data_IF_074514380081
#
_entry.id   IF_074514380081
#
_cell.length_a   1.000
_cell.length_b   1.000
_cell.length_c   1.000
_cell.angle_alpha   90.00
_cell.angle_beta   90.00
_cell.angle_gamma   90.00
#
_symmetry.space_group_name_H-M   'P 1'
#
loop_
_entity.id
_entity.type
_entity.pdbx_description
1 polymer ?
#
# COMPACT_ATOMS: atom_id res chain seq x y z
N UNK A 1 13.22 -22.61 -19.93
CA UNK A 1 13.68 -22.44 -20.91
C UNK A 1 14.06 -23.59 -21.68
N UNK A 2 15.25 -23.99 -20.44
CA UNK A 2 16.17 -25.25 -21.38
C UNK A 2 15.34 -26.06 -21.41
N UNK A 3 14.62 -26.97 -20.47
CA UNK A 3 13.99 -27.97 -20.23
C UNK A 3 12.74 -28.16 -21.20
N UNK A 4 12.02 -26.89 -21.41
CA UNK A 4 11.20 -26.78 -22.57
C UNK A 4 11.82 -27.50 -23.82
N UNK A 5 13.02 -26.65 -24.32
CA UNK A 5 13.59 -27.15 -25.33
C UNK A 5 13.63 -28.58 -25.80
N UNK A 6 14.64 -29.19 -24.27
CA UNK A 6 14.75 -30.69 -24.56
C UNK A 6 13.74 -31.28 -25.08
N UNK A 7 12.18 -31.35 -23.90
CA UNK A 7 11.12 -31.92 -24.33
C UNK A 7 10.57 -31.60 -25.75
N UNK A 8 10.78 -30.64 -26.11
CA UNK A 8 10.42 -30.41 -27.91
C UNK A 8 10.81 -30.89 -28.69
N UNK A 9 12.37 -31.28 -28.55
CA UNK A 9 13.26 -31.92 -29.23
C UNK A 9 13.02 -33.18 -29.17
N UNK A 10 12.51 -33.28 -27.72
CA UNK A 10 11.76 -35.40 -27.69
C UNK A 10 10.66 -35.44 -28.46
N UNK A 11 9.71 -34.76 -28.22
CA UNK A 11 8.61 -34.61 -28.91
C UNK A 11 8.48 -34.91 -30.70
N UNK A 12 9.91 -34.29 -31.01
CA UNK A 12 9.74 -34.43 -32.59
C UNK A 12 10.64 -35.43 -32.67
N UNK A 13 11.27 -36.59 -32.04
CA UNK A 13 11.88 -37.73 -32.68
C UNK A 13 10.93 -38.53 -33.29
N UNK A 14 11.14 -38.94 -34.32
CA UNK A 14 10.29 -40.14 -34.70
C UNK A 14 10.56 -41.62 -34.26
N UNK A 15 9.24 -42.56 -33.58
CA UNK A 15 9.65 -43.71 -33.10
C UNK A 15 9.65 -43.55 -31.55
N UNK A 16 9.15 -43.00 -30.91
CA UNK A 16 8.64 -42.65 -29.55
C UNK A 16 7.54 -43.54 -29.22
N UNK A 17 7.84 -44.50 -27.81
CA UNK A 17 6.93 -45.36 -27.65
C UNK A 17 6.01 -44.89 -27.42
N UNK A 18 4.64 -45.81 -27.32
CA UNK A 18 2.87 -45.33 -27.06
C UNK A 18 3.29 -44.22 -25.45
N UNK A 19 2.97 -43.44 -25.48
CA UNK A 19 2.33 -42.94 -24.08
C UNK A 19 3.77 -41.99 -23.67
N UNK A 20 4.83 -41.94 -24.28
CA UNK A 20 6.54 -40.99 -24.22
C UNK A 20 5.20 -39.76 -24.32
N UNK A 21 3.99 -39.13 -25.36
CA UNK A 21 4.06 -38.33 -25.98
C UNK A 21 3.31 -37.62 -25.00
N UNK A 22 2.52 -38.17 -24.39
CA UNK A 22 1.57 -37.82 -23.26
C UNK A 22 2.58 -37.38 -21.91
N UNK A 23 3.14 -38.03 -21.55
CA UNK A 23 4.18 -37.48 -20.87
C UNK A 23 4.98 -36.63 -21.05
N UNK A 24 5.28 -35.90 -22.28
CA UNK A 24 6.46 -34.40 -23.01
C UNK A 24 5.12 -33.96 -22.64
N UNK A 25 3.66 -34.02 -23.14
CA UNK A 25 2.77 -33.42 -22.98
C UNK A 25 2.15 -32.72 -21.86
N UNK A 26 2.46 -33.46 -20.56
CA UNK A 26 1.94 -33.43 -19.02
C UNK A 26 2.80 -32.55 -18.86
N UNK A 27 4.30 -32.61 -18.96
CA UNK A 27 5.20 -32.39 -18.11
C UNK A 27 5.98 -30.82 -18.64
N UNK A 28 5.43 -30.50 -20.33
CA UNK A 28 5.55 -29.47 -21.18
C UNK A 28 4.69 -28.49 -19.95
N UNK A 29 3.08 -29.26 -20.09
CA UNK A 29 1.97 -28.07 -19.30
C UNK A 29 2.37 -27.82 -17.68
N UNK A 30 2.71 -28.71 -17.29
CA UNK A 30 3.62 -28.69 -16.19
C UNK A 30 4.75 -27.43 -15.60
N UNK A 31 5.20 -27.13 -16.82
CA UNK A 31 6.67 -26.20 -16.58
C UNK A 31 6.11 -24.96 -17.19
N UNK A 32 5.10 -25.04 -18.32
CA UNK A 32 3.99 -24.18 -18.38
C UNK A 32 3.56 -23.03 -17.12
N UNK A 33 2.59 -24.29 -16.67
CA UNK A 33 2.11 -23.93 -15.46
C UNK A 33 3.22 -23.06 -14.27
N UNK A 34 3.95 -23.28 -14.00
CA UNK A 34 5.25 -22.91 -13.19
C UNK A 34 6.09 -22.14 -13.97
N UNK A 35 6.29 -21.68 -15.05
CA UNK A 35 6.63 -20.36 -15.66
C UNK A 35 5.73 -19.34 -15.95
N UNK A 36 3.89 -19.78 -15.51
CA UNK A 36 3.60 -18.47 -15.96
C UNK A 36 3.58 -17.67 -14.86
N UNK A 37 3.72 -16.07 -14.84
CA UNK A 37 3.55 -15.21 -13.89
C UNK A 37 2.78 -14.93 -13.34
N UNK A 38 2.74 -15.71 -11.38
CA UNK A 38 1.66 -15.16 -10.38
C UNK A 38 1.33 -13.80 -10.65
N UNK A 39 -0.11 -13.63 -10.50
CA UNK A 39 -0.50 -12.43 -10.17
C UNK A 39 -1.79 -12.65 -9.13
N UNK A 40 -1.56 -11.84 -8.02
CA UNK A 40 -2.60 -11.67 -7.28
C UNK A 40 -3.76 -10.33 -6.90
N UNK A 41 -4.28 -10.35 -7.09
CA UNK A 41 -5.12 -9.04 -7.11
C UNK A 41 -6.25 -8.97 -6.01
N UNK A 42 -5.66 -7.53 -4.49
CA UNK A 42 -6.86 -7.50 -3.44
C UNK A 42 -7.08 -6.21 -3.42
N UNK A 43 -8.83 -5.77 -3.79
CA UNK A 43 -9.18 -4.72 -3.32
C UNK A 43 -9.88 -4.87 -2.04
N UNK A 44 -10.17 -3.81 -0.91
CA UNK A 44 -10.38 -3.40 0.36
C UNK A 44 -10.83 -1.91 0.35
N UNK A 45 -12.40 -2.05 0.67
CA UNK A 45 -13.45 -1.29 1.17
C UNK A 45 -13.69 -0.87 2.48
N UNK A 46 -13.34 0.31 2.93
CA UNK A 46 -13.96 0.18 4.19
C UNK A 46 -14.79 1.82 4.23
N UNK A 47 -15.80 1.55 5.11
CA UNK A 47 -16.52 2.70 5.54
C UNK A 47 -16.81 2.63 6.85
N UNK A 48 -17.41 3.99 7.41
CA UNK A 48 -17.23 4.23 8.80
C UNK A 48 -17.98 5.81 8.90
N UNK A 49 -18.52 5.80 10.14
CA UNK A 49 -19.36 6.89 10.66
C UNK A 49 -19.07 7.03 12.09
N UNK A 50 -18.60 8.47 12.28
CA UNK A 50 -18.92 8.84 14.07
C UNK A 50 -18.70 9.97 13.83
N UNK A 51 -18.41 10.31 15.79
CA UNK A 51 -18.68 11.92 16.11
C UNK A 51 -16.96 12.26 15.90
N UNK A 52 -16.79 13.50 15.83
CA UNK A 52 -15.58 14.06 16.73
C UNK A 52 -15.91 14.91 17.64
N UNK A 53 -15.12 15.11 18.81
CA UNK A 53 -15.35 16.24 19.87
C UNK A 53 -14.82 17.59 19.50
N UNK A 54 -13.64 17.05 19.09
CA UNK A 54 -12.31 18.03 18.76
C UNK A 54 -12.02 17.85 17.21
N UNK A 55 -12.58 18.53 16.39
CA UNK A 55 -11.98 18.52 14.77
C UNK A 55 -11.32 19.15 14.32
N UNK A 56 -10.99 20.90 14.97
CA UNK A 56 -10.36 21.78 15.10
C UNK A 56 -8.91 21.97 16.05
N UNK A 57 -8.86 21.18 16.59
CA UNK A 57 -7.77 21.17 17.66
C UNK A 57 -7.93 22.04 18.93
N UNK A 58 -9.04 22.59 18.78
CA UNK A 58 -9.56 23.40 19.75
C UNK A 58 -9.36 22.89 21.30
N UNK A 59 -9.16 24.25 22.40
CA UNK A 59 -8.76 23.61 23.82
C UNK A 59 -10.46 23.59 24.00
N UNK A 60 -10.10 22.51 24.88
CA UNK A 60 -11.38 21.70 25.79
C UNK A 60 -11.69 22.49 26.88
N UNK A 61 -11.45 23.82 27.30
CA UNK A 61 -11.49 24.26 28.27
C UNK A 61 -11.64 25.70 27.88
N UNK A 62 -12.88 26.49 28.40
CA UNK A 62 -12.92 27.89 28.51
C UNK A 62 -12.44 29.17 29.01
N UNK A 63 -11.34 28.44 29.61
CA UNK A 63 -10.29 29.43 30.63
C UNK A 63 -9.43 28.77 30.94
N UNK A 64 -8.23 29.36 30.98
CA UNK A 64 -7.26 28.79 31.42
C UNK A 64 -6.55 29.39 32.46
N UNK A 65 -6.73 29.38 33.77
CA UNK A 65 -5.93 29.85 35.23
C UNK A 65 -4.41 29.86 35.38
N UNK A 66 -3.86 31.09 34.75
CA UNK A 66 -1.83 31.02 35.38
C UNK A 66 -1.77 31.54 36.94
N UNK A 67 -1.29 30.86 37.49
CA UNK A 67 -0.54 31.19 38.66
C UNK A 67 0.45 32.29 38.98
N UNK A 68 0.48 33.46 38.66
CA UNK A 68 1.49 34.42 38.73
C UNK A 68 1.85 34.87 39.56
N UNK A 69 3.52 35.42 39.89
CA UNK A 69 3.87 35.89 41.25
C UNK A 69 2.99 37.24 41.64
N UNK A 70 1.67 37.84 40.68
CA UNK A 70 0.89 38.72 41.50
C UNK A 70 -0.56 38.39 42.01
N UNK A 71 -0.58 37.07 41.64
CA UNK A 71 -1.95 36.27 42.27
C UNK A 71 -2.67 35.35 40.56
N UNK A 72 -3.63 34.84 40.71
CA UNK A 72 -4.49 34.00 39.48
C UNK A 72 -4.54 34.94 38.53
N UNK A 73 -4.24 34.82 37.63
CA UNK A 73 -4.77 35.50 36.41
C UNK A 73 -5.43 34.10 35.61
N UNK A 74 -6.82 34.61 35.61
CA UNK A 74 -7.92 33.63 34.83
C UNK A 74 -7.49 34.45 33.29
N UNK A 75 -7.78 33.89 31.87
CA UNK A 75 -7.81 33.93 30.69
C UNK A 75 -8.87 33.00 30.26
N UNK A 76 -9.95 33.89 29.38
CA UNK A 76 -11.08 33.69 28.96
C UNK A 76 -10.26 33.07 27.46
N UNK A 77 -10.73 31.96 26.63
CA UNK A 77 -10.00 31.26 25.43
C UNK A 77 -11.52 31.84 24.78
N UNK A 78 -11.40 32.44 23.64
CA UNK A 78 -12.09 32.76 22.51
C UNK A 78 -12.83 31.60 21.63
N UNK A 79 -14.06 31.54 21.42
CA UNK A 79 -14.80 31.03 21.17
C UNK A 79 -14.12 30.00 19.71
N UNK A 80 -13.54 30.87 18.98
CA UNK A 80 -13.29 30.66 17.57
C UNK A 80 -11.87 29.13 18.20
N UNK A 81 -11.07 29.91 19.38
CA UNK A 81 -10.17 28.70 19.70
C UNK A 81 -10.88 27.35 20.59
N UNK A 82 -11.94 27.65 20.82
CA UNK A 82 -12.60 26.47 21.24
C UNK A 82 -12.89 25.08 20.33
N UNK A 83 -12.97 23.60 21.26
CA UNK A 83 -13.21 22.24 20.88
C UNK A 83 -14.38 23.07 19.84
N UNK A 84 -14.30 22.21 18.64
CA UNK A 84 -15.42 22.17 18.07
C UNK A 84 -16.04 20.38 17.35
N UNK A 85 -17.09 19.61 18.11
CA UNK A 85 -17.83 18.61 17.62
C UNK A 85 -18.14 18.82 16.43
N UNK A 86 -18.36 17.36 15.74
CA UNK A 86 -19.09 17.37 14.26
C UNK A 86 -19.04 15.70 13.99
N UNK A 87 -20.16 15.28 13.38
CA UNK A 87 -20.00 13.75 12.30
C UNK A 87 -19.23 13.74 11.46
N UNK A 88 -18.46 12.66 10.96
CA UNK A 88 -17.62 12.98 9.76
C UNK A 88 -18.38 10.88 9.60
N UNK A 89 -17.95 11.71 8.02
CA UNK A 89 -18.12 9.76 6.82
C UNK A 89 -16.58 9.89 6.71
N UNK A 90 -16.31 8.44 6.77
CA UNK A 90 -14.88 7.89 5.97
C UNK A 90 -14.89 7.02 5.15
N UNK A 91 -14.54 7.15 4.12
CA UNK A 91 -14.25 6.42 2.82
C UNK A 91 -12.99 6.00 2.77
N UNK A 92 -11.92 4.46 2.61
CA UNK A 92 -11.32 4.51 2.53
C UNK A 92 -11.08 3.08 1.03
N UNK A 93 -10.30 3.23 0.08
CA UNK A 93 -10.28 2.24 -0.78
C UNK A 93 -8.76 2.14 -1.05
N UNK A 94 -8.67 0.33 -1.13
CA UNK A 94 -6.98 -0.18 -1.17
C UNK A 94 -7.20 -1.00 -2.44
N UNK A 95 -6.59 -0.78 -3.37
CA UNK A 95 -6.24 -1.64 -4.41
C UNK A 95 -4.84 -2.22 -4.86
N UNK A 96 -4.31 -3.61 -4.44
CA UNK A 96 -3.28 -3.80 -4.72
C UNK A 96 -3.40 -4.80 -5.72
N UNK A 97 -2.09 -4.85 -6.61
CA UNK A 97 -2.06 -5.74 -7.87
C UNK A 97 -0.22 -6.15 -7.43
N UNK A 98 -0.12 -7.60 -7.27
CA UNK A 98 1.39 -7.81 -7.16
C UNK A 98 1.76 -9.03 -8.09
N UNK A 99 2.70 -9.19 -9.22
CA UNK A 99 3.13 -10.14 -9.93
C UNK A 99 5.00 -10.46 -9.30
N UNK A 100 4.80 -11.55 -9.47
CA UNK A 100 5.75 -12.53 -8.41
C UNK A 100 6.23 -13.91 -9.46
N UNK A 101 6.92 -14.73 -9.29
CA UNK A 101 7.67 -16.06 -10.01
C UNK A 101 7.17 -16.79 -8.58
N UNK A 102 6.45 -17.68 -8.62
CA UNK A 102 5.89 -18.55 -7.68
C UNK A 102 7.42 -19.84 -7.42
N UNK A 103 7.94 -19.83 -8.18
CA UNK A 103 9.72 -20.56 -8.32
C UNK A 103 10.55 -19.83 -7.91
N UNK A 104 10.74 -18.50 -7.56
CA UNK A 104 11.73 -18.19 -6.77
C UNK A 104 11.80 -17.43 -5.52
N UNK A 105 12.26 -19.35 -5.28
CA UNK A 105 12.53 -18.74 -3.51
C UNK A 105 13.76 -18.20 -2.62
N UNK A 106 14.66 -17.38 -3.77
CA UNK A 106 15.69 -16.63 -3.37
C UNK A 106 15.30 -15.54 -2.80
N UNK A 107 13.58 -15.03 -3.50
CA UNK A 107 13.57 -13.58 -3.54
C UNK A 107 12.51 -13.35 -2.51
N UNK A 108 12.57 -13.17 -1.08
CA UNK A 108 11.27 -12.79 -0.12
C UNK A 108 10.34 -11.79 -0.51
N UNK A 109 10.28 -10.69 -1.89
CA UNK A 109 9.44 -9.59 -2.23
C UNK A 109 8.65 -10.67 -3.23
N UNK A 110 7.79 -9.76 -3.76
CA UNK A 110 6.85 -10.15 -5.58
C UNK A 110 7.97 -9.33 -6.07
N UNK A 111 8.22 -9.73 -7.41
CA UNK A 111 8.92 -9.10 -8.24
C UNK A 111 8.50 -7.56 -8.40
N UNK A 112 7.02 -7.55 -8.66
CA UNK A 112 6.36 -6.05 -8.92
C UNK A 112 5.13 -5.89 -8.02
N UNK A 113 4.97 -4.63 -7.29
CA UNK A 113 3.70 -4.82 -6.69
C UNK A 113 3.29 -3.41 -7.17
N UNK A 114 2.32 -3.18 -7.22
CA UNK A 114 1.73 -1.71 -7.28
C UNK A 114 0.16 -1.48 -6.38
N UNK A 115 0.43 -0.24 -5.91
CA UNK A 115 -0.65 -0.62 -4.58
C UNK A 115 -0.91 1.13 -4.57
N UNK A 116 -2.61 1.44 -4.91
CA UNK A 116 -3.46 2.71 -5.21
C UNK A 116 -4.15 2.57 -3.95
N UNK A 117 -4.42 3.81 -2.88
CA UNK A 117 -4.89 4.28 -2.17
C UNK A 117 -5.67 5.25 -2.07
N UNK A 118 -7.18 4.82 -1.47
CA UNK A 118 -7.78 6.60 -1.59
C UNK A 118 -8.49 6.69 -0.38
N UNK A 119 -8.08 7.57 0.39
CA UNK A 119 -9.10 7.97 1.83
C UNK A 119 -9.73 9.47 1.97
N UNK A 120 -11.01 9.20 2.66
CA UNK A 120 -11.90 10.59 2.59
C UNK A 120 -12.13 10.29 3.79
N UNK A 121 -12.36 11.87 4.35
CA UNK A 121 -12.94 11.80 5.38
C UNK A 121 -13.45 13.05 5.40
N UNK A 122 -14.96 13.11 5.75
CA UNK A 122 -15.79 14.51 5.37
C UNK A 122 -16.53 14.83 7.04
N UNK A 123 -16.53 16.18 7.06
CA UNK A 123 -17.13 16.56 7.76
C UNK A 123 -18.86 17.22 7.85
N UNK A 124 -19.31 17.09 8.51
CA UNK A 124 -20.74 17.53 8.31
C UNK A 124 -20.87 18.78 7.89
N UNK A 125 -20.68 19.59 9.29
CA UNK A 125 -20.82 21.08 8.73
C UNK A 125 -19.31 21.67 9.11
N UNK A 126 -18.22 21.29 9.46
CA UNK A 126 -17.26 21.26 9.64
C UNK A 126 -16.38 21.35 8.51
N UNK A 127 -16.87 21.85 7.24
CA UNK A 127 -16.10 20.99 5.69
C UNK A 127 -14.26 21.18 5.70
N UNK A 128 -14.21 22.79 6.41
CA UNK A 128 -12.85 23.10 6.26
C UNK A 128 -11.36 22.06 6.89
N UNK A 129 -11.98 20.81 7.59
CA UNK A 129 -11.43 20.20 8.33
C UNK A 129 -11.20 18.47 7.68
N UNK A 130 -12.37 18.69 6.79
CA UNK A 130 -12.57 17.35 5.73
C UNK A 130 -11.17 17.16 4.98
N UNK A 131 -10.58 16.15 4.75
CA UNK A 131 -9.47 15.24 4.10
C UNK A 131 -9.74 14.48 3.54
N UNK A 132 -8.83 14.64 2.36
CA UNK A 132 -8.91 13.32 1.59
C UNK A 132 -7.44 13.29 1.07
N UNK A 133 -7.18 12.01 1.14
CA UNK A 133 -5.38 11.93 0.43
C UNK A 133 -5.85 10.61 -0.47
N UNK A 134 -4.73 10.29 -1.50
CA UNK A 134 -4.33 9.29 -2.58
C UNK A 134 -2.72 9.20 -2.49
N UNK A 135 -2.65 7.75 -2.51
CA UNK A 135 -1.27 7.32 -2.72
C UNK A 135 -1.60 6.14 -3.36
N UNK A 136 -0.42 6.31 -4.48
CA UNK A 136 0.33 5.68 -5.30
C UNK A 136 1.50 4.99 -5.16
N UNK A 137 1.84 3.80 -4.77
CA UNK A 137 3.37 3.17 -5.05
C UNK A 137 3.53 1.77 -5.75
N UNK A 138 5.07 1.55 -6.12
CA UNK A 138 5.86 1.05 -6.92
C UNK A 138 6.36 0.56 -6.33
N UNK A 139 6.97 -1.17 -6.03
CA UNK A 139 7.59 -1.41 -5.56
C UNK A 139 7.93 -2.87 -6.37
N UNK A 140 9.34 -2.41 -6.74
CA UNK A 140 9.99 -3.53 -7.51
C UNK A 140 10.80 -4.46 -6.66
N UNK A 141 11.14 -5.80 -6.31
CA UNK A 141 12.37 -6.37 -6.36
C UNK A 141 13.80 -6.48 -7.06
N UNK A 142 14.59 -6.38 -7.03
CA UNK A 142 15.67 -6.23 -7.49
C UNK A 142 16.66 -7.08 -6.67
N UNK A 143 18.11 -7.38 -7.47
CA UNK A 143 19.58 -7.63 -6.52
C UNK A 143 20.59 -6.55 -6.64
N UNK A 144 20.69 -6.30 -5.42
CA UNK A 144 21.85 -5.16 -5.07
C UNK A 144 22.89 -6.11 -4.53
N UNK A 145 24.32 -6.12 -5.08
CA UNK A 145 25.46 -6.63 -4.84
C UNK A 145 25.25 -7.91 -4.43
N UNK A 146 24.19 -9.05 -4.72
CA UNK A 146 23.80 -10.42 -4.41
C UNK A 146 23.04 -10.55 -3.41
N UNK A 147 22.25 -9.20 -2.98
CA UNK A 147 21.40 -9.09 -1.94
C UNK A 147 20.16 -8.92 -2.38
N UNK A 148 18.93 -9.97 -1.85
CA UNK A 148 17.54 -9.65 -2.23
C UNK A 148 17.39 -8.03 -1.65
N UNK A 149 16.96 -7.56 -2.82
CA UNK A 149 16.36 -5.85 -2.02
C UNK A 149 15.18 -5.56 -2.95
N UNK A 150 14.69 -4.53 -2.49
CA UNK A 150 13.22 -3.76 -3.25
C UNK A 150 13.43 -2.14 -3.24
N UNK A 151 13.38 -1.82 -4.19
CA UNK A 151 12.80 -0.14 -4.83
C UNK A 151 11.32 -0.18 -4.66
N UNK A 152 11.34 0.88 -3.55
CA UNK A 152 9.50 1.22 -3.43
C UNK A 152 9.72 3.17 -3.89
N UNK A 153 9.27 3.21 -5.41
CA UNK A 153 8.45 4.84 -4.99
C UNK A 153 7.07 5.14 -4.78
N UNK A 154 6.31 5.79 -3.88
CA UNK A 154 5.62 6.43 -3.92
C UNK A 154 5.52 7.70 -3.97
N UNK A 155 3.91 7.94 -4.53
CA UNK A 155 3.34 9.47 -4.20
C UNK A 155 2.11 9.08 -3.58
N UNK A 156 1.97 10.60 -2.87
CA UNK A 156 0.98 11.55 -2.25
C UNK A 156 0.58 12.41 -2.24
N UNK A 157 -0.82 12.49 -2.71
CA UNK A 157 -1.64 13.81 -2.74
C UNK A 157 -2.38 13.78 -1.26
N UNK A 158 -2.20 14.82 -0.93
CA UNK A 158 -3.44 14.83 0.53
C UNK A 158 -3.94 16.25 0.54
N UNK A 159 -5.26 16.48 0.29
CA UNK A 159 -5.71 17.95 0.59
C UNK A 159 -6.63 18.04 2.22
N UNK A 160 -6.83 19.21 2.34
CA UNK A 160 -7.13 19.59 3.84
C UNK A 160 -8.15 20.59 3.23
N UNK A 161 -8.93 20.37 3.40
CA UNK A 161 -10.36 21.67 3.29
C UNK A 161 -9.88 22.17 1.50
N UNK A 162 -9.20 23.37 1.05
CA UNK A 162 -8.53 23.82 0.15
C UNK A 162 -7.56 23.93 -0.21
N UNK A 163 -7.18 23.38 0.46
CA UNK A 163 -5.01 23.08 0.82
C UNK A 163 -5.16 21.74 0.41
N UNK A 164 -4.04 21.41 -0.68
CA UNK A 164 -3.55 20.65 -1.71
C UNK A 164 -1.94 20.37 -1.52
N UNK A 165 -1.47 18.96 -0.85
CA UNK A 165 -0.45 18.69 -0.45
C UNK A 165 -0.03 18.10 -1.68
N UNK A 166 1.64 17.90 -2.34
CA UNK A 166 1.70 16.28 -3.16
C UNK A 166 3.59 16.13 -2.53
N UNK A 167 3.59 14.88 -2.11
CA UNK A 167 4.71 14.17 -1.70
C UNK A 167 5.06 13.24 -2.50
N UNK A 168 6.43 13.33 -2.80
CA UNK A 168 6.96 12.08 -3.40
C UNK A 168 8.15 11.28 -2.55
N UNK A 169 8.05 10.09 -2.86
CA UNK A 169 9.33 8.88 -1.37
C UNK A 169 10.01 7.99 -2.03
N UNK A 170 10.98 7.79 -2.08
CA UNK A 170 11.53 6.55 -2.53
C UNK A 170 12.37 6.01 -1.14
N UNK A 171 11.76 4.49 -1.34
CA UNK A 171 12.43 3.90 -0.45
C UNK A 171 13.03 2.74 -1.12
N UNK A 172 14.58 2.65 -0.08
CA UNK A 172 15.36 1.66 -0.49
C UNK A 172 15.18 0.03 0.45
N UNK A 173 14.81 -0.72 0.69
CA UNK A 173 15.31 -1.78 1.43
C UNK A 173 16.15 -3.13 1.26
N UNK A 174 17.21 -3.65 1.78
CA UNK A 174 17.51 -4.51 1.39
C UNK A 174 17.98 -5.22 2.55
N UNK A 175 17.59 -6.61 2.60
CA UNK A 175 18.11 -7.80 3.70
C UNK A 175 19.52 -7.86 3.85
N UNK A 176 19.75 -8.10 4.94
CA UNK A 176 20.90 -8.53 5.48
C UNK A 176 21.00 -9.59 5.70
N UNK A 177 22.42 -10.48 5.10
CA UNK A 177 22.53 -11.91 5.60
C UNK A 177 22.59 -12.13 7.00
N UNK A 178 21.39 -12.82 8.09
CA UNK A 178 21.53 -13.39 9.34
C UNK A 178 23.11 -13.72 9.30
N UNK A 179 23.97 -13.19 10.24
CA UNK A 179 25.31 -13.96 10.40
C UNK A 179 24.95 -15.12 11.38
#
# INVERSE_FOLDING_TARGET
>A
IRADRLLSSLAQREGNPNGVDLLIAHYRMKIKDQLQPWHHMTTKVKLGAGYNDNVNLGLLANQIELNTVNGKLTLNIDALNMAIGDQYHHVSLTHQRTWGNPNQTDQPWPNLTITAQADAKTYGTSQQYSTASMELSIAKALTFLAQPSQLTLTTQLLTLGDQVSQDWRVKATTLLPSS
#
